data_IF_921583835246
#
_entry.id   IF_921583835246
#
_cell.length_a   1.000
_cell.length_b   1.000
_cell.length_c   1.000
_cell.angle_alpha   90.00
_cell.angle_beta   90.00
_cell.angle_gamma   90.00
#
_symmetry.space_group_name_H-M   'P 1'
#
loop_
_entity.id
_entity.type
_entity.pdbx_description
1 polymer ?
#
# COMPACT_ATOMS: atom_id res chain seq x y z
N UNK A 1 24.45 38.30 -14.33
CA UNK A 1 23.34 37.55 -13.40
C UNK A 1 23.41 36.09 -13.88
N UNK A 2 24.16 35.08 -13.55
CA UNK A 2 24.07 33.81 -13.52
C UNK A 2 22.83 33.46 -13.02
N UNK A 3 21.75 33.02 -13.76
CA UNK A 3 20.44 32.45 -13.27
C UNK A 3 20.43 30.92 -13.20
N UNK A 4 21.29 30.03 -11.82
CA UNK A 4 21.09 28.80 -11.55
C UNK A 4 19.71 28.57 -11.85
N UNK A 5 19.75 28.05 -12.85
CA UNK A 5 18.26 27.21 -13.28
C UNK A 5 18.18 25.98 -12.07
N UNK A 6 17.49 26.07 -10.82
CA UNK A 6 17.39 25.30 -10.19
C UNK A 6 16.09 23.99 -10.55
N UNK A 7 17.01 23.17 -11.40
CA UNK A 7 16.86 21.39 -12.15
C UNK A 7 15.83 21.01 -10.89
N UNK A 8 14.69 21.29 -10.37
CA UNK A 8 14.02 20.36 -9.17
C UNK A 8 14.14 18.61 -10.46
N UNK A 9 14.87 18.19 -10.45
CA UNK A 9 14.20 16.78 -11.40
C UNK A 9 13.39 15.99 -10.49
N UNK A 10 12.51 15.44 -11.38
CA UNK A 10 11.92 14.09 -10.59
C UNK A 10 13.04 12.98 -10.28
N UNK A 11 13.47 12.92 -9.09
CA UNK A 11 13.97 11.99 -8.57
C UNK A 11 13.89 10.54 -9.01
N UNK A 12 14.86 10.11 -9.60
CA UNK A 12 14.37 8.58 -10.36
C UNK A 12 13.05 7.95 -10.31
N UNK A 13 12.51 7.78 -11.54
CA UNK A 13 11.08 6.89 -11.24
C UNK A 13 11.34 5.72 -10.88
N UNK A 14 10.69 4.52 -10.15
CA UNK A 14 10.72 3.47 -9.97
C UNK A 14 10.19 2.73 -11.19
N UNK A 15 10.54 1.61 -11.55
CA UNK A 15 9.57 0.94 -12.35
C UNK A 15 9.03 0.21 -12.04
N UNK A 16 7.99 -0.45 -12.73
CA UNK A 16 6.92 -1.09 -11.87
C UNK A 16 7.04 -2.81 -11.39
N UNK A 17 8.40 -3.13 -11.74
CA UNK A 17 9.06 -3.90 -10.68
C UNK A 17 9.26 -3.85 -9.57
N UNK A 18 10.59 -2.85 -9.16
CA UNK A 18 10.21 -2.00 -8.35
C UNK A 18 9.37 -1.54 -7.00
N UNK A 19 7.93 -0.95 -7.81
CA UNK A 19 7.15 -0.67 -7.29
C UNK A 19 6.88 -1.95 -6.69
N UNK A 20 6.56 -2.84 -7.54
CA UNK A 20 5.88 -4.57 -7.10
C UNK A 20 6.94 -4.70 -6.06
N UNK A 21 8.05 -5.16 -5.96
CA UNK A 21 8.90 -5.49 -4.77
C UNK A 21 8.95 -4.84 -3.64
N UNK A 22 9.39 -2.91 -3.75
CA UNK A 22 8.72 -2.04 -2.41
C UNK A 22 7.55 -2.39 -2.01
N UNK A 23 6.36 -2.38 -2.59
CA UNK A 23 5.18 -2.94 -2.17
C UNK A 23 4.71 -3.82 -1.39
N UNK A 24 5.41 -5.22 -1.98
CA UNK A 24 5.37 -6.39 -1.78
C UNK A 24 6.67 -6.75 -0.11
N UNK A 25 7.71 -6.29 -0.15
CA UNK A 25 8.17 -5.91 0.98
C UNK A 25 7.93 -5.18 2.63
N UNK A 26 7.14 -3.79 1.89
CA UNK A 26 6.24 -3.31 3.04
C UNK A 26 5.04 -3.96 3.73
N UNK A 27 4.35 -4.74 2.87
CA UNK A 27 3.39 -5.58 3.04
C UNK A 27 3.04 -6.56 3.81
N UNK A 28 4.39 -7.82 3.43
CA UNK A 28 4.78 -9.27 3.70
C UNK A 28 5.47 -8.99 5.55
N UNK A 29 6.47 -8.21 5.80
CA UNK A 29 7.07 -7.78 6.64
C UNK A 29 7.65 -9.15 7.23
N UNK A 30 8.25 -9.24 8.70
CA UNK A 30 8.85 -10.20 9.56
C UNK A 30 7.72 -11.33 10.13
N UNK A 31 6.31 -10.24 10.61
CA UNK A 31 5.19 -10.47 11.75
C UNK A 31 4.87 -11.52 11.31
N UNK A 32 4.48 -11.99 9.91
CA UNK A 32 3.57 -13.49 9.70
C UNK A 32 4.58 -14.67 10.11
N UNK A 33 5.65 -14.77 10.25
CA UNK A 33 6.50 -15.72 10.48
C UNK A 33 6.34 -16.36 11.74
N UNK A 34 6.05 -15.27 12.95
CA UNK A 34 6.22 -15.01 14.11
C UNK A 34 4.79 -15.47 14.57
N UNK A 35 3.57 -15.09 13.76
CA UNK A 35 2.22 -15.09 14.26
C UNK A 35 2.14 -16.34 13.47
N UNK A 36 2.40 -16.80 12.56
CA UNK A 36 1.84 -18.27 12.06
C UNK A 36 1.81 -19.48 13.38
N UNK A 37 2.48 -19.53 14.29
CA UNK A 37 2.76 -20.59 15.27
C UNK A 37 1.56 -19.93 16.16
N UNK A 38 1.03 -19.10 15.94
CA UNK A 38 0.09 -18.31 17.14
C UNK A 38 -1.50 -18.62 16.56
N UNK A 39 -1.78 -18.32 15.50
CA UNK A 39 -2.66 -18.47 14.67
C UNK A 39 -3.52 -19.91 14.25
N UNK A 40 -2.29 -20.60 14.26
CA UNK A 40 -2.58 -22.72 14.27
C UNK A 40 -2.52 -22.46 15.61
N UNK A 41 -2.03 -22.39 15.97
CA UNK A 41 -2.53 -23.13 17.47
C UNK A 41 -3.79 -22.62 18.54
N UNK A 42 -4.31 -21.25 17.92
CA UNK A 42 -5.56 -20.64 18.42
C UNK A 42 -6.55 -21.35 17.89
N UNK A 43 -6.21 -21.56 16.11
CA UNK A 43 -7.44 -21.33 15.63
C UNK A 43 -7.66 -23.30 14.52
N UNK A 44 -6.39 -23.82 14.96
CA UNK A 44 -5.97 -24.70 13.93
C UNK A 44 -5.85 -24.50 12.76
N UNK A 45 -5.00 -25.70 11.88
CA UNK A 45 -4.89 -25.54 10.42
C UNK A 45 -6.02 -25.04 9.80
N UNK A 46 -7.24 -25.58 9.62
CA UNK A 46 -8.37 -24.84 9.24
C UNK A 46 -9.00 -23.83 9.50
N UNK A 47 -9.16 -23.02 10.56
CA UNK A 47 -9.42 -22.01 11.27
C UNK A 47 -8.55 -21.05 10.64
N UNK A 48 -7.13 -21.36 10.22
CA UNK A 48 -6.28 -20.59 9.80
C UNK A 48 -6.60 -20.21 8.29
N UNK A 49 -6.45 -21.15 7.44
CA UNK A 49 -7.10 -20.98 6.40
C UNK A 49 -7.71 -20.44 6.01
N UNK A 50 -9.25 -20.87 6.58
CA UNK A 50 -10.29 -20.01 6.15
C UNK A 50 -10.35 -18.83 6.63
N UNK A 51 -9.73 -18.08 7.60
CA UNK A 51 -9.21 -16.58 8.54
C UNK A 51 -8.73 -15.57 7.15
N UNK A 52 -7.06 -16.44 6.58
CA UNK A 52 -6.62 -15.85 5.47
C UNK A 52 -7.08 -16.26 4.35
N UNK A 53 -8.51 -16.46 3.93
CA UNK A 53 -9.68 -16.36 2.90
C UNK A 53 -10.40 -15.62 3.08
N UNK A 54 -10.56 -15.34 3.94
CA UNK A 54 -11.89 -14.06 4.36
C UNK A 54 -11.30 -12.87 4.55
N UNK A 55 -10.03 -12.60 5.56
CA UNK A 55 -9.48 -11.76 5.33
C UNK A 55 -8.49 -10.87 3.83
N UNK A 56 -7.94 -11.73 2.80
CA UNK A 56 -7.55 -11.62 1.47
C UNK A 56 -8.86 -11.39 0.84
N UNK A 57 -10.01 -11.64 0.34
CA UNK A 57 -10.92 -11.78 -0.22
C UNK A 57 -11.21 -10.10 0.78
N UNK A 58 -11.71 -9.34 1.75
CA UNK A 58 -11.62 -8.21 2.45
C UNK A 58 -10.62 -7.29 1.73
N UNK A 59 -9.58 -7.77 2.00
CA UNK A 59 -8.48 -7.14 1.36
C UNK A 59 -8.17 -6.95 -0.24
N UNK A 60 -8.73 -7.43 -1.48
CA UNK A 60 -8.59 -7.37 -2.21
C UNK A 60 -10.08 -6.28 -2.63
N UNK A 61 -10.57 -6.36 -2.29
CA UNK A 61 -12.17 -4.84 -2.33
C UNK A 61 -12.21 -3.71 -1.73
N UNK A 62 -10.43 -3.41 -0.97
CA UNK A 62 -10.03 -2.33 -0.63
C UNK A 62 -8.96 -2.07 -1.77
N UNK A 63 -8.17 -3.35 -1.93
CA UNK A 63 -7.34 -3.06 -3.37
C UNK A 63 -8.10 -2.42 -4.42
N UNK A 64 -8.92 -3.02 -5.16
CA UNK A 64 -10.11 -2.41 -6.27
C UNK A 64 -10.31 -1.24 -5.58
N UNK A 65 -10.77 -0.26 -4.81
CA UNK A 65 -10.76 0.89 -4.30
C UNK A 65 -9.85 1.65 -4.65
N UNK A 66 -8.38 1.77 -3.75
CA UNK A 66 -7.43 1.64 -4.64
C UNK A 66 -7.13 2.12 -5.59
N UNK A 67 -7.31 0.96 -6.52
CA UNK A 67 -6.59 1.18 -7.98
C UNK A 67 -7.77 1.98 -8.59
N UNK A 68 -9.04 2.36 -8.39
CA UNK A 68 -9.75 3.26 -8.91
C UNK A 68 -9.40 4.94 -8.53
N UNK A 69 -8.86 4.73 -7.56
CA UNK A 69 -8.37 6.37 -6.87
C UNK A 69 -6.99 6.32 -7.14
N UNK A 70 -6.12 5.49 -7.02
CA UNK A 70 -4.74 6.05 -7.78
C UNK A 70 -5.01 5.81 -9.61
N UNK A 71 -5.26 5.70 -10.09
CA UNK A 71 -5.84 6.22 -11.29
C UNK A 71 -6.63 7.44 -11.64
N UNK A 72 -7.55 7.70 -10.68
CA UNK A 72 -7.91 8.84 -10.72
C UNK A 72 -7.52 10.38 -10.31
N UNK A 73 -6.72 9.75 -9.36
CA UNK A 73 -5.48 10.47 -8.73
C UNK A 73 -3.94 10.46 -8.65
N UNK A 74 -3.69 10.73 -10.07
CA UNK A 74 -2.16 10.47 -10.36
C UNK A 74 -1.29 11.01 -9.54
N UNK A 75 -1.52 11.67 -8.47
CA UNK A 75 -0.82 12.80 -7.49
C UNK A 75 0.62 11.84 -6.82
N UNK A 76 1.40 12.28 -6.64
CA UNK A 76 2.94 11.97 -5.68
C UNK A 76 1.61 11.82 -4.07
N UNK A 77 1.87 11.26 -2.99
CA UNK A 77 1.14 11.58 -1.67
C UNK A 77 0.17 10.24 -1.32
N UNK A 78 -0.18 9.38 -2.10
CA UNK A 78 -0.84 8.46 -2.17
C UNK A 78 -2.33 8.65 -1.09
N UNK A 79 -2.54 8.23 0.06
CA UNK A 79 -3.57 8.58 0.77
C UNK A 79 -3.63 10.13 1.49
N UNK A 80 -2.51 10.73 2.24
CA UNK A 80 -2.60 12.39 2.21
C UNK A 80 -3.41 12.89 1.24
N UNK A 81 -2.97 12.78 0.08
CA UNK A 81 -3.70 13.35 -1.44
C UNK A 81 -5.13 13.29 -1.29
N UNK A 82 -5.81 11.94 -1.29
CA UNK A 82 -7.09 11.41 -1.21
C UNK A 82 -7.78 12.06 0.09
N UNK A 83 -7.38 11.75 1.11
CA UNK A 83 -7.83 12.42 2.61
C UNK A 83 -8.10 14.00 2.24
N UNK A 84 -7.15 14.50 1.80
CA UNK A 84 -7.26 16.24 1.63
C UNK A 84 -8.34 16.50 0.30
N UNK A 85 -8.27 15.46 -0.66
CA UNK A 85 -9.35 16.07 -1.57
C UNK A 85 -10.43 15.33 -0.99
N UNK A 86 -10.74 14.50 -0.34
CA UNK A 86 -12.31 13.64 0.53
C UNK A 86 -12.50 15.15 1.40
N UNK A 87 -11.92 15.31 2.09
CA UNK A 87 -12.48 16.23 3.39
C UNK A 87 -12.06 17.52 3.49
N UNK A 88 -10.94 18.24 2.65
CA UNK A 88 -10.75 19.59 2.19
C UNK A 88 -9.53 19.62 3.77
N UNK A 89 -8.83 21.16 3.33
CA UNK A 89 -7.75 21.53 4.42
C UNK A 89 -8.59 21.45 6.11
N UNK A 90 -7.94 21.39 7.03
CA UNK A 90 -9.43 21.77 8.22
C UNK A 90 -8.29 23.08 8.27
N UNK A 91 -9.80 24.06 8.75
CA UNK A 91 -10.06 25.35 8.46
C UNK A 91 -9.16 25.45 10.04
#
# INVERSE_FOLDING_TARGET
MNDSTNQTSFLRVLGRADVVALAFGAMIGWSWVVLTGVWITSAGTLGAITAFLAGGAAITLVGLTYAELASALPFAGGEHVYSDRALGAKA
#
